data_IF_861487186049
#
_entry.id   IF_861487186049
#
_cell.length_a   1.000
_cell.length_b   1.000
_cell.length_c   1.000
_cell.angle_alpha   90.00
_cell.angle_beta   90.00
_cell.angle_gamma   90.00
#
_symmetry.space_group_name_H-M   'P 1'
#
loop_
_entity.id
_entity.type
_entity.pdbx_description
1 polymer ?
#
# COMPACT_ATOMS: atom_id res chain seq x y z
N UNK A 1 23.65 36.26 -50.85
CA UNK A 1 23.63 35.39 -50.14
C UNK A 1 23.22 35.66 -48.57
N UNK A 2 22.02 35.22 -48.74
CA UNK A 2 21.12 35.38 -47.12
C UNK A 2 21.60 34.00 -46.17
N UNK A 3 20.92 33.62 -44.97
CA UNK A 3 21.30 33.16 -44.45
C UNK A 3 19.97 32.36 -43.86
N UNK A 4 19.80 31.07 -44.94
CA UNK A 4 18.33 30.47 -44.56
C UNK A 4 18.39 30.54 -42.46
N UNK A 5 17.18 31.04 -42.65
CA UNK A 5 16.75 30.56 -41.12
C UNK A 5 16.30 29.14 -40.64
N UNK A 6 17.50 28.51 -40.14
CA UNK A 6 16.73 27.24 -39.53
C UNK A 6 15.28 27.61 -38.22
N UNK A 7 14.23 26.83 -38.79
CA UNK A 7 12.98 27.47 -38.33
C UNK A 7 12.89 25.85 -37.47
N UNK A 8 13.64 26.24 -36.10
CA UNK A 8 13.31 25.24 -34.90
C UNK A 8 11.69 24.84 -34.93
N UNK A 9 11.78 23.48 -35.04
CA UNK A 9 10.22 22.73 -34.21
C UNK A 9 9.54 23.53 -33.53
N UNK A 10 8.42 24.09 -33.07
CA UNK A 10 7.57 24.01 -32.14
C UNK A 10 7.32 22.45 -31.56
N UNK A 11 7.53 22.71 -30.13
CA UNK A 11 7.19 21.84 -29.33
C UNK A 11 5.81 20.96 -29.68
N UNK A 12 5.42 19.87 -29.86
CA UNK A 12 4.20 19.39 -30.25
C UNK A 12 3.90 18.50 -29.14
N UNK A 13 2.98 19.50 -28.31
CA UNK A 13 2.07 19.16 -26.62
C UNK A 13 1.27 17.50 -27.05
N UNK A 14 0.98 17.75 -27.59
CA UNK A 14 -0.35 16.32 -27.69
C UNK A 14 0.95 15.21 -27.94
N UNK A 15 1.55 14.93 -28.94
CA UNK A 15 3.04 14.15 -28.58
C UNK A 15 3.74 13.99 -27.51
N UNK A 16 3.50 14.77 -26.52
CA UNK A 16 4.64 14.60 -25.17
C UNK A 16 3.36 14.35 -23.90
N UNK A 17 1.39 14.32 -24.51
CA UNK A 17 0.90 13.78 -23.69
C UNK A 17 0.58 12.77 -23.60
N UNK A 18 0.62 12.33 -24.81
CA UNK A 18 0.20 10.62 -25.46
C UNK A 18 1.58 9.47 -24.80
N UNK A 19 2.66 9.98 -24.64
CA UNK A 19 4.31 9.62 -24.07
C UNK A 19 4.16 9.57 -22.84
N UNK A 20 3.63 10.61 -22.22
CA UNK A 20 3.46 10.74 -20.54
C UNK A 20 2.48 9.74 -20.10
N UNK A 21 1.29 9.54 -20.84
CA UNK A 21 0.36 8.70 -20.58
C UNK A 21 0.84 7.00 -20.98
N UNK A 22 1.76 7.22 -21.97
CA UNK A 22 1.81 5.51 -22.30
C UNK A 22 2.97 5.21 -21.07
N UNK A 23 4.07 6.00 -20.84
CA UNK A 23 4.65 5.92 -19.67
C UNK A 23 4.05 5.45 -17.99
N UNK A 24 3.27 6.54 -18.39
CA UNK A 24 2.52 6.05 -16.65
C UNK A 24 2.20 4.84 -16.78
N UNK A 25 1.39 4.53 -17.82
CA UNK A 25 0.78 2.92 -18.09
C UNK A 25 1.76 2.05 -18.11
N UNK A 26 3.03 1.85 -18.61
CA UNK A 26 4.26 1.38 -18.45
C UNK A 26 4.83 1.01 -16.79
N UNK A 27 5.02 2.23 -16.45
CA UNK A 27 5.12 2.11 -14.70
C UNK A 27 4.19 1.60 -14.06
N UNK A 28 3.06 1.19 -14.21
CA UNK A 28 1.62 1.06 -13.68
C UNK A 28 2.31 -0.63 -13.84
N UNK A 29 1.69 -1.23 -15.05
CA UNK A 29 2.28 -2.42 -15.11
C UNK A 29 3.67 -2.99 -14.24
N UNK A 30 4.28 -2.37 -14.20
CA UNK A 30 5.84 -2.68 -13.66
C UNK A 30 5.63 -2.86 -12.28
N UNK A 31 4.68 -1.84 -11.41
CA UNK A 31 4.40 -1.48 -10.24
C UNK A 31 3.18 -2.67 -9.30
N UNK A 32 2.68 -3.22 -10.36
CA UNK A 32 1.59 -4.16 -10.04
C UNK A 32 0.95 -5.13 -9.17
N UNK A 33 2.91 -5.98 -9.21
CA UNK A 33 3.05 -6.56 -7.88
C UNK A 33 2.90 -6.13 -6.60
N UNK A 34 3.40 -5.07 -6.38
CA UNK A 34 3.80 -4.50 -4.77
C UNK A 34 2.66 -4.15 -4.25
N UNK A 35 1.14 -4.05 -4.92
CA UNK A 35 0.26 -3.61 -3.60
C UNK A 35 -0.52 -5.11 -3.20
N UNK A 36 -0.61 -6.19 -4.45
CA UNK A 36 -0.94 -7.56 -3.85
C UNK A 36 0.20 -8.36 -2.54
N UNK A 37 1.37 -8.00 -3.07
CA UNK A 37 2.37 -8.63 -2.51
C UNK A 37 2.46 -8.10 -0.86
N UNK A 38 1.99 -6.51 -0.90
CA UNK A 38 2.09 -5.76 0.33
C UNK A 38 0.92 -6.35 1.33
N UNK A 39 -0.37 -6.54 0.38
CA UNK A 39 -1.28 -6.79 1.36
C UNK A 39 -1.34 -8.08 1.40
N UNK A 40 -0.95 -9.48 1.03
CA UNK A 40 -0.49 -10.47 1.34
C UNK A 40 0.14 -10.11 2.87
N UNK A 41 1.56 -9.72 2.87
CA UNK A 41 2.20 -9.42 3.87
C UNK A 41 1.53 -8.97 4.88
N UNK A 42 0.65 -8.39 5.10
CA UNK A 42 -0.76 -7.63 6.05
C UNK A 42 -1.27 -8.61 6.47
N UNK A 43 -2.31 -9.53 6.20
CA UNK A 43 -2.28 -10.59 6.23
C UNK A 43 -1.69 -11.95 6.82
N UNK A 44 -0.64 -12.11 6.68
CA UNK A 44 0.50 -12.99 6.94
C UNK A 44 0.94 -12.70 8.23
N UNK A 45 1.03 -11.38 8.04
CA UNK A 45 1.32 -10.55 9.36
C UNK A 45 0.28 -10.38 10.80
N UNK A 46 -0.69 -10.75 10.27
CA UNK A 46 -1.99 -10.81 11.01
C UNK A 46 -2.22 -9.27 11.64
N UNK A 47 -1.93 -8.32 10.69
CA UNK A 47 -2.14 -6.71 10.86
C UNK A 47 -3.58 -6.67 10.76
N UNK A 48 -4.22 -7.24 10.37
CA UNK A 48 -5.73 -6.50 10.16
C UNK A 48 -6.51 -6.94 11.29
N UNK A 49 -6.40 -8.24 11.54
CA UNK A 49 -6.96 -8.58 13.24
C UNK A 49 -5.97 -8.38 14.37
N UNK A 50 -4.96 -7.60 14.49
CA UNK A 50 -4.42 -6.99 15.69
C UNK A 50 -5.20 -5.16 15.41
N UNK A 51 -5.20 -4.97 14.51
CA UNK A 51 -6.43 -3.63 14.58
C UNK A 51 -7.48 -3.87 14.89
N UNK A 52 -8.57 -5.03 14.83
CA UNK A 52 -9.59 -5.01 14.67
C UNK A 52 -9.82 -5.35 16.36
N UNK A 53 -8.62 -5.98 17.16
CA UNK A 53 -8.80 -6.72 17.98
C UNK A 53 -8.34 -5.59 19.05
N UNK A 54 -7.84 -4.38 18.91
CA UNK A 54 -7.52 -2.82 19.22
C UNK A 54 -9.06 -2.37 19.64
N UNK A 55 -10.66 -2.93 18.79
CA UNK A 55 -11.51 -2.62 19.06
C UNK A 55 -12.44 -1.74 17.64
N UNK A 56 -13.85 -1.14 17.81
CA UNK A 56 -13.98 -0.51 16.21
C UNK A 56 -13.90 0.91 16.97
N UNK A 57 -13.13 1.54 15.49
CA UNK A 57 -12.49 2.82 15.19
C UNK A 57 -11.51 2.88 16.37
N UNK A 58 -10.71 2.20 16.36
CA UNK A 58 -9.54 1.88 17.08
C UNK A 58 -8.26 2.31 16.55
N UNK A 59 -7.38 3.38 16.24
CA UNK A 59 -6.56 3.58 15.59
C UNK A 59 -4.73 3.21 16.44
N UNK A 60 -4.27 2.54 15.44
CA UNK A 60 -2.52 2.04 16.50
C UNK A 60 -1.39 2.46 15.51
N UNK A 61 -0.37 2.59 16.15
CA UNK A 61 0.53 3.44 15.52
C UNK A 61 1.66 2.18 15.09
N UNK A 62 2.39 1.97 14.17
CA UNK A 62 3.00 0.75 13.61
C UNK A 62 4.15 0.08 15.05
N UNK A 63 4.40 1.36 16.01
CA UNK A 63 5.19 0.48 16.78
C UNK A 63 3.97 -0.70 17.73
N UNK A 64 2.74 -0.16 18.16
CA UNK A 64 1.89 -1.27 18.95
C UNK A 64 1.43 -2.10 18.32
N UNK A 65 1.11 -1.92 16.90
CA UNK A 65 1.02 -3.26 15.57
C UNK A 65 2.36 -4.20 15.83
N UNK A 66 3.69 -3.61 15.61
CA UNK A 66 4.45 -4.34 15.71
C UNK A 66 4.83 -5.38 17.35
N UNK A 67 4.64 -4.93 18.59
CA UNK A 67 4.61 -5.35 19.86
C UNK A 67 3.96 -6.57 19.31
N UNK A 68 2.81 -6.42 18.67
CA UNK A 68 1.79 -8.07 18.83
C UNK A 68 2.42 -9.11 17.76
N UNK A 69 3.48 -8.27 17.22
CA UNK A 69 4.12 -9.51 16.06
C UNK A 69 5.29 -10.33 16.77
N UNK A 70 5.18 -11.22 16.64
CA UNK A 70 6.28 -12.33 17.51
C UNK A 70 7.43 -11.80 16.79
N UNK A 71 8.31 -11.20 16.99
CA UNK A 71 9.33 -10.56 16.22
C UNK A 71 10.49 -9.95 17.09
N UNK A 72 12.08 -10.13 16.65
CA UNK A 72 13.17 -9.87 17.64
C UNK A 72 13.54 -8.69 16.83
N UNK A 73 13.39 -8.32 16.16
CA UNK A 73 13.71 -6.98 14.66
C UNK A 73 13.62 -6.00 15.40
N UNK A 74 14.18 -5.01 15.62
CA UNK A 74 14.23 -3.78 16.20
C UNK A 74 13.57 -2.51 15.13
N UNK A 75 14.10 -2.85 13.59
CA UNK A 75 13.58 -2.34 12.63
C UNK A 75 11.96 -3.04 12.24
N UNK A 76 11.27 -3.80 12.85
CA UNK A 76 9.91 -4.17 12.77
C UNK A 76 8.81 -3.00 12.63
N UNK A 77 8.56 -2.10 13.41
CA UNK A 77 7.75 -0.92 13.21
C UNK A 77 8.39 -0.50 12.21
N UNK A 78 9.58 0.30 11.54
CA UNK A 78 9.40 0.84 10.85
C UNK A 78 9.22 0.41 9.44
N UNK A 79 9.49 -1.10 9.13
CA UNK A 79 9.28 -1.86 7.80
C UNK A 79 7.73 -2.30 7.50
N UNK A 80 6.98 -2.11 9.17
CA UNK A 80 5.62 -2.60 8.64
C UNK A 80 5.02 -0.65 8.37
N UNK A 81 5.43 0.33 8.94
CA UNK A 81 5.06 1.64 8.66
C UNK A 81 5.02 1.45 6.97
N UNK A 82 5.93 1.22 6.62
CA UNK A 82 6.37 1.20 4.90
C UNK A 82 4.82 0.10 4.27
N UNK A 83 4.90 -0.78 4.54
CA UNK A 83 3.87 -1.70 4.48
C UNK A 83 2.35 -0.38 4.50
N UNK A 84 2.14 0.02 5.62
CA UNK A 84 0.80 -0.21 6.20
C UNK A 84 0.36 1.74 5.26
N UNK A 85 1.51 2.10 4.86
CA UNK A 85 1.93 3.39 4.24
C UNK A 85 1.08 3.54 2.83
N UNK A 86 1.32 2.30 2.41
CA UNK A 86 1.50 1.90 0.73
C UNK A 86 -0.19 1.04 0.76
N UNK A 87 -0.98 0.13 2.02
CA UNK A 87 -2.05 -0.10 2.03
C UNK A 87 -2.97 1.54 2.51
N UNK A 88 -2.71 2.03 2.90
CA UNK A 88 -3.17 3.64 2.98
C UNK A 88 -3.30 4.57 1.52
N UNK A 89 -2.63 4.15 1.39
CA UNK A 89 -2.53 5.02 0.11
C UNK A 89 -3.24 4.59 -1.24
N UNK A 90 -3.44 3.11 -1.11
CA UNK A 90 -4.78 2.58 -1.94
C UNK A 90 -6.11 2.45 -1.05
N UNK A 91 -6.30 3.20 -0.06
CA UNK A 91 -7.25 3.03 0.62
C UNK A 91 -7.82 1.78 1.70
N UNK A 92 -6.64 1.11 1.45
CA UNK A 92 -7.31 -0.23 2.18
C UNK A 92 -7.27 -0.65 3.75
N UNK A 93 -6.33 0.86 3.53
CA UNK A 93 -6.19 1.05 5.83
C UNK A 93 -6.93 3.00 5.52
N UNK A 94 -7.35 2.87 6.71
CA UNK A 94 -7.37 4.78 7.34
C UNK A 94 -6.13 4.93 7.88
N UNK A 95 -5.67 5.65 7.69
CA UNK A 95 -4.27 6.65 8.37
C UNK A 95 -4.73 8.12 8.82
N UNK A 96 -4.21 8.28 9.79
CA UNK A 96 -4.67 9.59 10.46
C UNK A 96 -2.94 10.11 11.01
N UNK A 97 -2.64 11.20 11.92
CA UNK A 97 -1.83 11.57 12.32
C UNK A 97 -2.46 12.19 13.71
N UNK A 98 -1.57 11.82 14.87
CA UNK A 98 -1.52 11.92 15.96
C UNK A 98 -0.84 13.67 16.30
N UNK A 99 -0.96 13.76 17.66
CA UNK A 99 -0.27 15.36 18.10
C UNK A 99 0.73 15.29 17.81
N UNK A 100 1.64 14.02 18.26
CA UNK A 100 3.14 13.61 18.01
C UNK A 100 3.81 13.74 16.45
N UNK A 101 2.52 13.96 15.89
CA UNK A 101 2.89 13.53 14.20
C UNK A 101 2.88 12.29 13.82
N UNK A 102 2.66 11.26 14.81
CA UNK A 102 3.17 9.69 14.59
C UNK A 102 2.02 9.36 13.37
N UNK A 103 2.04 8.21 12.66
CA UNK A 103 1.26 8.09 11.83
C UNK A 103 0.20 7.02 12.84
N UNK A 104 -0.87 6.67 12.65
CA UNK A 104 -1.95 5.87 13.13
C UNK A 104 -2.57 5.13 12.07
N UNK A 105 -3.09 4.10 12.00
CA UNK A 105 -3.58 3.20 11.03
C UNK A 105 -5.34 2.54 11.47
N UNK A 106 -6.06 2.82 10.85
CA UNK A 106 -7.72 2.46 11.22
C UNK A 106 -7.72 1.51 10.69
N UNK A 107 -8.79 0.24 10.45
CA UNK A 107 -9.43 -0.79 9.48
C UNK A 107 -10.60 0.20 8.96
N UNK A 108 -10.53 0.44 7.31
CA UNK A 108 -11.12 0.63 7.05
C UNK A 108 -12.66 -0.19 5.94
N UNK A 109 -13.38 0.65 5.32
CA UNK A 109 -14.17 -0.47 4.84
C UNK A 109 -13.75 -1.95 3.94
N UNK A 110 -12.97 -1.46 3.43
CA UNK A 110 -12.04 -2.47 2.36
C UNK A 110 -11.37 -3.34 3.40
N UNK A 111 -10.44 -2.67 4.32
CA UNK A 111 -9.87 -3.76 5.39
C UNK A 111 -10.60 -4.56 5.99
N UNK A 112 -11.94 -4.62 6.73
CA UNK A 112 -12.92 -5.24 7.09
C UNK A 112 -13.26 -6.18 6.62
N UNK A 113 -13.12 -6.61 5.33
CA UNK A 113 -13.08 -8.05 4.50
C UNK A 113 -11.81 -8.80 4.83
N UNK A 114 -10.64 -8.30 5.24
CA UNK A 114 -9.56 -9.21 5.41
C UNK A 114 -9.43 -9.82 6.65
N UNK A 115 -10.84 -9.26 7.69
CA UNK A 115 -10.43 -9.54 9.00
C UNK A 115 -11.54 -10.54 9.44
N UNK A 116 -11.14 -11.95 10.06
CA UNK A 116 -11.96 -12.76 10.45
C UNK A 116 -13.72 -12.29 11.21
N UNK A 117 -14.42 -12.38 10.41
CA UNK A 117 -15.77 -12.34 11.19
C UNK A 117 -16.30 -13.54 12.42
N UNK A 118 -17.31 -13.36 12.88
CA UNK A 118 -17.67 -13.94 14.48
C UNK A 118 -17.81 -15.27 13.85
N UNK A 119 -17.96 -15.92 12.52
CA UNK A 119 -17.93 -17.08 11.84
C UNK A 119 -16.93 -17.90 11.16
N UNK A 120 -15.63 -16.92 11.83
CA UNK A 120 -14.25 -17.14 11.07
C UNK A 120 -14.10 -16.93 9.73
N UNK A 121 -15.08 -16.32 9.16
CA UNK A 121 -14.93 -15.95 7.21
C UNK A 121 -13.95 -14.75 6.99
N UNK A 122 -13.20 -14.88 6.34
CA UNK A 122 -12.62 -13.77 5.80
C UNK A 122 -12.26 -14.13 3.98
N UNK A 123 -11.41 -12.85 3.76
CA UNK A 123 -10.96 -13.21 2.13
C UNK A 123 -9.40 -12.92 2.32
N UNK A 124 -8.54 -13.35 3.42
CA UNK A 124 -7.21 -13.83 3.92
C UNK A 124 -7.12 -14.76 3.24
N UNK A 125 -7.54 -16.02 2.93
CA UNK A 125 -7.44 -17.10 2.50
C UNK A 125 -6.97 -17.04 1.08
N UNK A 126 -7.41 -15.73 0.46
CA UNK A 126 -7.39 -15.68 -1.00
C UNK A 126 -5.62 -15.22 -1.65
N UNK A 127 -4.80 -15.10 -0.44
CA UNK A 127 -3.33 -14.81 -0.47
C UNK A 127 -2.63 -16.06 -0.26
N UNK A 128 -2.95 -17.30 0.05
CA UNK A 128 -2.51 -17.94 0.22
C UNK A 128 -2.85 -19.36 -0.54
N UNK A 129 -3.61 -19.30 -1.55
CA UNK A 129 -3.51 -20.07 -2.40
C UNK A 129 -2.70 -20.40 -4.13
N UNK A 130 -1.66 -18.71 -3.92
CA UNK A 130 -0.49 -18.92 -4.86
C UNK A 130 0.74 -19.44 -4.05
N UNK A 131 1.13 -20.11 -2.82
CA UNK A 131 2.07 -21.01 -2.46
C UNK A 131 2.79 -21.60 -3.32
N UNK A 132 3.99 -20.96 -4.03
CA UNK A 132 4.81 -21.28 -4.75
C UNK A 132 5.10 -22.66 -4.09
N UNK A 133 5.25 -23.33 -3.96
CA UNK A 133 6.06 -24.80 -3.66
C UNK A 133 7.42 -24.05 -4.35
N UNK A 134 8.49 -23.89 -3.10
CA UNK A 134 9.93 -23.62 -2.70
C UNK A 134 10.33 -24.79 -2.12
#
# INVERSE_FOLDING_TARGET
MAPSVETQPEPNTQQEEEEEAFYSYANNLAMSVVLPMALRTAVELDVFNIIAKAGPGATLSPSDIATQIPTTNPNAAKMLDRILRLLASYQVLDCSLNSSRERLYSISRVSKYFVSNEDGVSLAPCFFFYKVST
#
